data_IF_141507614862
#
_entry.id   IF_141507614862
#
_cell.length_a   1.000
_cell.length_b   1.000
_cell.length_c   1.000
_cell.angle_alpha   90.00
_cell.angle_beta   90.00
_cell.angle_gamma   90.00
#
_symmetry.space_group_name_H-M   'P 1'
#
loop_
_entity.id
_entity.type
_entity.pdbx_description
1 polymer ?
#
# COMPACT_ATOMS: atom_id res chain seq x y z
N UNK A 1 2.49 27.40 -32.20
CA UNK A 1 3.71 26.46 -31.62
C UNK A 1 3.72 26.10 -30.59
N UNK A 2 3.09 25.24 -29.39
CA UNK A 2 3.23 25.06 -28.00
C UNK A 2 4.70 25.14 -27.21
N UNK A 3 4.98 25.12 -26.32
CA UNK A 3 6.38 25.02 -25.53
C UNK A 3 5.79 23.37 -24.62
N UNK A 4 7.07 22.61 -25.63
CA UNK A 4 7.56 21.18 -24.89
C UNK A 4 7.87 21.61 -23.35
N UNK A 5 6.93 21.42 -22.41
CA UNK A 5 6.95 20.90 -21.01
C UNK A 5 8.23 19.29 -20.89
N UNK A 6 9.79 20.08 -20.48
CA UNK A 6 10.57 19.06 -20.34
C UNK A 6 10.41 18.93 -19.21
N UNK A 7 9.27 17.59 -18.78
CA UNK A 7 9.00 17.39 -17.47
C UNK A 7 10.50 16.21 -17.06
N UNK A 8 11.29 16.92 -16.17
CA UNK A 8 12.22 16.46 -15.59
C UNK A 8 11.67 14.87 -14.88
N UNK A 9 12.91 14.07 -15.25
CA UNK A 9 12.27 12.55 -14.90
C UNK A 9 12.08 12.36 -13.42
N UNK A 10 11.24 11.90 -13.24
CA UNK A 10 10.32 11.64 -11.62
C UNK A 10 11.41 11.59 -10.56
N UNK A 11 12.10 12.27 -9.91
CA UNK A 11 13.18 11.91 -8.85
C UNK A 11 12.74 10.76 -8.09
N UNK A 12 13.31 9.40 -8.31
CA UNK A 12 13.04 8.36 -7.57
C UNK A 12 13.26 8.84 -5.79
N UNK A 13 11.85 8.90 -5.10
CA UNK A 13 12.17 8.78 -3.90
C UNK A 13 13.25 7.89 -2.81
N UNK A 14 14.28 8.54 -2.56
CA UNK A 14 14.91 7.90 -1.98
C UNK A 14 14.44 7.49 -0.19
N UNK A 15 13.55 6.19 -0.39
CA UNK A 15 13.41 5.50 1.03
C UNK A 15 14.59 5.04 1.01
N UNK A 16 14.77 5.01 2.61
CA UNK A 16 15.84 4.40 3.61
C UNK A 16 16.04 2.74 3.57
N UNK A 17 14.83 2.26 2.91
CA UNK A 17 15.10 0.42 3.07
C UNK A 17 14.24 0.32 1.13
N UNK A 18 14.89 -1.06 0.86
CA UNK A 18 14.19 -1.25 -0.34
C UNK A 18 13.08 -2.06 -0.47
N UNK A 19 12.18 -1.11 -1.27
CA UNK A 19 10.70 -2.08 -1.64
C UNK A 19 10.92 -2.94 -2.56
N UNK A 20 10.25 -4.07 -1.64
CA UNK A 20 9.87 -5.58 -2.52
C UNK A 20 8.52 -5.29 -2.94
N UNK A 21 8.42 -4.67 -4.06
CA UNK A 21 6.95 -5.24 -4.65
C UNK A 21 7.03 -5.27 -6.30
N UNK A 22 6.25 -6.03 -6.78
CA UNK A 22 5.98 -5.91 -8.26
C UNK A 22 4.50 -4.89 -8.57
N UNK A 23 3.77 -4.45 -7.56
CA UNK A 23 2.56 -3.98 -7.85
C UNK A 23 2.92 -1.83 -7.28
N UNK A 24 3.33 -1.81 -6.35
CA UNK A 24 4.08 -0.59 -5.65
C UNK A 24 5.25 0.35 -6.15
N UNK A 25 5.37 1.45 -6.45
CA UNK A 25 6.61 1.90 -6.06
C UNK A 25 6.95 2.99 -5.08
N UNK A 26 7.82 3.16 -4.96
CA UNK A 26 8.72 3.62 -3.60
C UNK A 26 7.57 5.12 -3.24
N UNK A 27 6.70 5.98 -4.36
CA UNK A 27 6.18 7.25 -4.02
C UNK A 27 4.73 6.62 -3.22
N UNK A 28 4.21 5.83 -3.14
CA UNK A 28 3.41 5.49 -2.65
C UNK A 28 3.21 5.05 -1.06
N UNK A 29 4.55 4.98 -1.26
CA UNK A 29 4.83 4.73 0.25
C UNK A 29 4.71 5.91 1.53
N UNK A 30 4.75 7.40 1.30
CA UNK A 30 4.57 8.28 1.91
C UNK A 30 2.94 8.24 2.19
N UNK A 31 1.88 7.85 1.23
CA UNK A 31 0.42 8.03 1.43
C UNK A 31 0.36 7.00 2.06
N UNK A 32 0.58 5.84 2.07
CA UNK A 32 0.37 4.55 2.91
C UNK A 32 0.91 5.09 4.45
N UNK A 33 1.70 5.42 4.79
CA UNK A 33 1.91 5.93 5.70
C UNK A 33 0.87 6.97 6.98
N UNK A 34 0.88 7.97 5.53
CA UNK A 34 -0.13 8.79 6.31
C UNK A 34 -1.14 8.77 6.58
N UNK A 35 -1.78 7.87 5.89
CA UNK A 35 -3.34 6.96 6.01
C UNK A 35 -3.22 5.88 7.19
N UNK A 36 -1.98 5.62 7.56
CA UNK A 36 -1.62 4.59 8.85
C UNK A 36 -2.06 5.68 10.12
N UNK A 37 -1.64 6.52 10.11
CA UNK A 37 -1.40 7.66 10.86
C UNK A 37 -2.72 8.40 10.86
N UNK A 38 -3.49 8.28 9.93
CA UNK A 38 -5.14 9.36 9.76
C UNK A 38 -4.38 10.83 9.42
N UNK A 39 -3.30 10.99 9.11
CA UNK A 39 -3.00 11.91 8.54
C UNK A 39 -3.62 12.50 7.12
N UNK A 40 -4.68 12.93 6.82
CA UNK A 40 -5.10 12.87 5.46
C UNK A 40 -4.89 14.36 4.96
N UNK A 41 -4.77 15.62 5.79
CA UNK A 41 -4.71 16.85 5.01
C UNK A 41 -2.86 17.16 5.41
N UNK A 42 -2.32 16.20 6.15
CA UNK A 42 -0.83 16.60 6.20
C UNK A 42 -0.12 14.92 5.46
N UNK A 43 0.59 15.25 4.72
CA UNK A 43 1.19 13.74 4.13
C UNK A 43 2.69 13.81 4.40
N UNK A 44 3.21 12.82 4.77
CA UNK A 44 4.74 12.53 5.06
C UNK A 44 5.08 12.38 3.81
N UNK A 45 7.05 13.24 3.85
CA UNK A 45 7.71 13.12 2.98
C UNK A 45 8.13 12.18 2.73
N UNK A 46 8.60 11.17 1.82
CA UNK A 46 9.31 10.60 1.45
C UNK A 46 10.87 10.54 2.21
N UNK A 47 11.36 11.08 2.71
CA UNK A 47 12.75 11.33 4.12
C UNK A 47 12.10 11.21 5.26
N UNK A 48 10.96 11.01 5.73
CA UNK A 48 10.10 11.00 7.28
C UNK A 48 9.26 9.95 6.97
N UNK A 49 9.94 9.10 6.84
CA UNK A 49 8.89 7.99 6.65
C UNK A 49 8.56 7.16 8.08
N UNK A 50 8.16 7.07 8.84
CA UNK A 50 7.58 6.80 10.33
C UNK A 50 7.97 4.85 9.98
N UNK A 51 8.04 4.26 9.22
CA UNK A 51 7.27 2.64 8.74
C UNK A 51 8.51 1.86 8.02
N UNK A 52 8.81 0.86 8.03
CA UNK A 52 9.76 0.09 6.85
C UNK A 52 8.37 -1.32 6.42
N UNK A 53 8.27 -0.91 5.33
CA UNK A 53 6.93 -1.63 4.56
C UNK A 53 7.75 -3.32 3.92
N UNK A 54 7.97 -3.82 4.88
CA UNK A 54 8.42 -5.39 4.82
C UNK A 54 7.34 -6.31 3.82
N UNK A 55 7.73 -7.13 2.73
CA UNK A 55 6.85 -7.58 2.11
C UNK A 55 6.96 -9.39 2.81
N UNK A 56 5.61 -9.94 3.42
CA UNK A 56 4.99 -10.49 3.88
C UNK A 56 4.63 -11.65 2.84
N UNK A 57 4.01 -11.87 1.76
CA UNK A 57 3.16 -12.67 0.72
C UNK A 57 3.11 -11.51 -0.41
N UNK A 58 3.27 -12.72 -1.57
CA UNK A 58 2.93 -12.05 -3.08
C UNK A 58 2.67 -13.16 -3.40
N UNK A 59 1.52 -13.65 -4.46
CA UNK A 59 0.65 -14.58 -4.98
C UNK A 59 1.64 -15.16 -5.70
N UNK A 60 2.56 -14.41 -6.70
CA UNK A 60 3.53 -14.78 -7.67
C UNK A 60 5.02 -15.71 -7.52
N UNK A 61 5.41 -15.65 -5.85
CA UNK A 61 6.33 -16.12 -5.17
C UNK A 61 5.88 -17.01 -4.38
N UNK A 62 4.91 -17.12 -3.59
CA UNK A 62 4.56 -18.14 -2.37
C UNK A 62 3.21 -18.51 -2.72
N UNK A 63 2.59 -18.98 -4.17
CA UNK A 63 1.64 -19.59 -4.45
C UNK A 63 0.11 -18.36 -4.12
N UNK A 64 -0.82 -19.36 -4.70
CA UNK A 64 -2.27 -18.25 -4.52
C UNK A 64 -2.89 -19.06 -3.81
N UNK A 65 -2.88 -19.17 -2.39
CA UNK A 65 -3.64 -20.11 -1.59
C UNK A 65 -3.99 -19.22 -0.21
N UNK A 66 -4.95 -20.01 0.42
CA UNK A 66 -4.83 -19.35 2.37
C UNK A 66 -4.13 -19.69 3.12
N UNK A 67 -3.43 -21.26 2.69
CA UNK A 67 -2.58 -21.66 3.53
C UNK A 67 -0.94 -21.19 4.07
N UNK A 68 -0.43 -20.63 2.45
CA UNK A 68 0.75 -20.13 2.04
C UNK A 68 0.70 -18.93 3.01
N UNK A 69 -0.78 -17.76 2.50
CA UNK A 69 -1.09 -16.54 3.04
C UNK A 69 -1.17 -16.33 4.73
N UNK A 70 -1.94 -17.61 5.22
CA UNK A 70 -1.69 -17.66 6.96
C UNK A 70 -0.26 -18.03 7.28
N UNK A 71 0.32 -18.79 6.62
CA UNK A 71 1.80 -19.23 7.34
C UNK A 71 2.81 -17.92 7.04
N UNK A 72 2.26 -16.87 6.19
CA UNK A 72 3.22 -15.90 5.97
C UNK A 72 2.70 -14.25 6.89
N UNK A 73 1.27 -14.48 6.88
CA UNK A 73 0.70 -13.65 7.56
C UNK A 73 0.34 -13.39 8.69
N UNK A 74 0.04 -14.63 9.82
CA UNK A 74 -0.87 -14.80 11.04
C UNK A 74 0.53 -14.48 12.24
N UNK A 75 0.28 -13.87 13.07
CA UNK A 75 1.39 -13.34 13.96
C UNK A 75 2.00 -12.21 13.67
N UNK A 76 1.69 -11.61 12.26
CA UNK A 76 2.70 -10.56 11.92
C UNK A 76 2.05 -8.59 12.35
N UNK A 77 0.69 -9.07 12.48
CA UNK A 77 0.60 -7.61 13.15
C UNK A 77 -0.41 -6.62 11.93
N UNK A 78 0.06 -5.56 12.15
CA UNK A 78 -0.71 -4.88 10.85
C UNK A 78 -0.33 -4.76 9.83
N UNK A 79 -0.88 -4.75 8.82
CA UNK A 79 -0.50 -5.57 7.42
C UNK A 79 -1.15 -4.39 6.72
N UNK A 80 -0.84 -3.92 5.05
CA UNK A 80 -1.67 -3.64 3.74
C UNK A 80 -1.35 -4.84 3.11
N UNK A 81 -2.68 -5.16 2.71
CA UNK A 81 -2.63 -5.68 1.36
C UNK A 81 -3.57 -5.14 -0.15
N UNK A 82 -2.84 -5.57 -1.15
CA UNK A 82 -2.35 -5.06 -2.38
C UNK A 82 -3.04 -6.28 -3.46
N UNK A 83 -3.81 -5.33 -4.58
CA UNK A 83 -4.23 -6.45 -5.28
C UNK A 83 -4.59 -5.74 -6.73
N UNK A 84 -4.03 -6.04 -7.63
CA UNK A 84 -4.36 -5.78 -9.06
C UNK A 84 -5.41 -6.30 -9.75
N UNK A 85 -6.30 -5.21 -10.23
CA UNK A 85 -7.62 -5.52 -11.36
C UNK A 85 -7.09 -6.45 -12.63
N UNK A 86 -7.21 -7.42 -12.87
CA UNK A 86 -7.13 -8.37 -14.24
C UNK A 86 -7.00 -7.22 -14.97
N UNK A 87 -6.40 -7.45 -16.10
CA UNK A 87 -6.82 -6.14 -17.59
C UNK A 87 -6.48 -4.99 -16.98
N UNK A 88 -6.28 -4.52 -16.06
CA UNK A 88 -6.19 -2.78 -16.07
C UNK A 88 -5.05 -2.36 -15.06
N UNK A 89 -4.85 -1.02 -15.05
CA UNK A 89 -3.72 -0.40 -14.04
C UNK A 89 -4.19 -0.39 -12.69
N UNK A 90 -5.49 -0.84 -12.58
CA UNK A 90 -6.30 -0.28 -11.20
C UNK A 90 -5.95 -1.39 -10.16
N UNK A 91 -5.35 -0.43 -8.96
CA UNK A 91 -5.43 -1.09 -7.62
C UNK A 91 -5.91 -1.39 -6.50
N UNK A 92 -6.63 -2.45 -6.10
CA UNK A 92 -7.22 -2.19 -4.87
C UNK A 92 -6.49 -2.36 -3.54
N UNK A 93 -6.89 -2.09 -2.45
CA UNK A 93 -6.24 -2.90 -1.20
C UNK A 93 -6.80 -2.16 -0.18
N UNK A 94 -6.43 -2.47 1.48
CA UNK A 94 -7.10 -1.70 2.22
C UNK A 94 -5.65 -2.40 3.56
N UNK A 95 -5.75 -1.58 4.71
CA UNK A 95 -4.90 -1.83 5.86
C UNK A 95 -5.94 -2.31 7.20
N UNK A 96 -5.14 -3.41 7.35
CA UNK A 96 -5.41 -3.72 9.07
C UNK A 96 -4.86 -3.76 10.20
N UNK A 97 -5.10 -2.86 11.36
CA UNK A 97 -4.14 -2.80 12.00
C UNK A 97 -3.88 -3.90 12.68
N UNK A 98 -5.26 -4.98 12.63
CA UNK A 98 -5.26 -6.59 13.76
C UNK A 98 -4.40 -7.73 12.94
N UNK A 99 -4.07 -8.87 13.66
CA UNK A 99 -3.33 -9.50 13.09
C UNK A 99 -4.14 -10.81 12.27
N UNK A 100 -3.73 -11.46 11.11
CA UNK A 100 -4.71 -12.57 10.84
C UNK A 100 -4.82 -13.69 11.40
N UNK A 101 -4.49 -13.69 12.38
CA UNK A 101 -4.33 -14.97 13.11
C UNK A 101 -6.21 -15.51 13.92
N UNK A 102 -6.47 -16.53 14.43
CA UNK A 102 -7.45 -17.15 14.91
C UNK A 102 -8.85 -17.08 14.04
N UNK A 103 -10.08 -17.78 14.37
CA UNK A 103 -11.41 -18.02 14.25
C UNK A 103 -12.54 -17.12 13.96
N UNK A 104 -12.42 -16.04 14.36
CA UNK A 104 -13.48 -15.12 15.28
C UNK A 104 -13.12 -13.72 14.22
N UNK A 105 -14.66 -13.57 14.35
CA UNK A 105 -14.62 -11.99 13.85
C UNK A 105 -14.01 -10.69 14.71
N UNK A 106 -12.97 -9.78 14.72
CA UNK A 106 -12.27 -8.94 15.01
C UNK A 106 -12.99 -7.36 14.71
N UNK A 107 -13.19 -6.99 15.72
CA UNK A 107 -13.54 -5.41 15.21
C UNK A 107 -12.53 -4.23 15.75
N UNK A 108 -12.65 -3.45 14.05
CA UNK A 108 -11.62 -2.09 14.71
C UNK A 108 -12.21 -0.80 13.88
N UNK A 109 -12.17 0.36 14.08
CA UNK A 109 -12.15 1.47 13.31
C UNK A 109 -11.23 2.23 12.87
N UNK A 110 -10.14 1.38 13.22
CA UNK A 110 -8.71 2.04 12.27
C UNK A 110 -8.19 1.29 11.17
N UNK A 111 -8.91 0.52 10.59
CA UNK A 111 -8.71 -0.48 9.16
C UNK A 111 -9.08 0.90 8.38
N UNK A 112 -8.82 0.82 6.81
CA UNK A 112 -9.28 1.25 5.87
C UNK A 112 -9.48 1.03 4.25
N UNK A 113 -9.82 1.04 2.93
CA UNK A 113 -9.95 0.45 2.29
C UNK A 113 -9.06 1.69 1.18
N UNK A 114 -8.79 1.11 0.08
CA UNK A 114 -7.75 2.10 -1.16
C UNK A 114 -8.69 1.91 -2.11
N UNK A 115 -8.41 2.29 -3.30
CA UNK A 115 -8.68 2.14 -4.85
C UNK A 115 -7.72 3.40 -5.49
N UNK A 116 -6.70 2.94 -6.30
CA UNK A 116 -6.36 3.56 -7.42
C UNK A 116 -6.85 3.18 -8.74
N UNK A 117 -7.32 4.51 -9.43
CA UNK A 117 -7.76 3.88 -10.87
C UNK A 117 -6.40 3.79 -11.65
N UNK A 118 -5.64 4.58 -11.63
CA UNK A 118 -4.14 3.90 -11.99
C UNK A 118 -3.03 3.62 -10.77
N UNK A 119 -2.97 2.52 -10.77
CA UNK A 119 -1.92 2.04 -9.72
C UNK A 119 -0.69 2.79 -9.93
N UNK A 120 -0.05 3.27 -11.05
CA UNK A 120 1.03 4.39 -11.27
C UNK A 120 0.60 5.66 -10.88
N UNK A 121 -0.64 6.05 -10.53
CA UNK A 121 -0.46 7.23 -10.27
C UNK A 121 -1.35 7.38 -8.92
N UNK A 122 -0.81 8.18 -8.00
CA UNK A 122 -0.68 8.09 -6.83
C UNK A 122 -1.93 9.15 -5.57
N UNK A 123 -1.91 10.31 -7.31
CA UNK A 123 -2.91 11.28 -6.87
C UNK A 123 -4.72 11.08 -8.03
N UNK A 124 -4.59 9.17 -8.18
CA UNK A 124 -5.37 8.67 -8.80
C UNK A 124 -6.38 8.39 -7.35
N UNK A 125 -5.55 7.79 -6.08
CA UNK A 125 -6.12 7.55 -4.77
C UNK A 125 -7.81 8.00 -4.40
N UNK A 126 -8.24 6.92 -4.35
CA UNK A 126 -9.23 6.92 -3.66
C UNK A 126 -9.40 6.69 -1.93
N UNK A 127 -9.68 7.03 -0.56
CA UNK A 127 -9.32 6.02 0.72
C UNK A 127 -11.15 6.50 1.22
N UNK A 128 -11.11 4.87 1.92
CA UNK A 128 -12.30 4.42 2.44
C UNK A 128 -11.93 4.49 3.59
N UNK A 129 -12.67 5.58 4.53
CA UNK A 129 -12.13 5.13 6.48
C UNK A 129 -13.43 4.66 6.62
N UNK A 130 -13.17 3.72 8.11
CA UNK A 130 -14.40 3.41 9.08
C UNK A 130 -15.04 4.52 9.72
N UNK A 131 -16.07 5.17 9.39
CA UNK A 131 -16.65 5.84 10.44
C UNK A 131 -16.92 5.35 12.18
#
# INVERSE_FOLDING_TARGET
MQPRTNLAPSRKPNLKFKLDSTLIESKHIPLFASWIDKKISSHYDSKNIPYEFNLLYRSSRDGFNFETFHRNCDNKGATIWIAKIQGSTQLIGGYNPLDWNGNKAKITTNSFLFNFTDGKDTSSAKLGLVN
#
